data_IF_545933897818
#
_entry.id   IF_545933897818
#
_cell.length_a   1.000
_cell.length_b   1.000
_cell.length_c   1.000
_cell.angle_alpha   90.00
_cell.angle_beta   90.00
_cell.angle_gamma   90.00
#
_symmetry.space_group_name_H-M   'P 1'
#
loop_
_entity.id
_entity.type
_entity.pdbx_description
1 polymer ?
#
# COMPACT_ATOMS: atom_id res chain seq x y z
N UNK A 1 12.49 -1.70 32.75
CA UNK A 1 13.63 -1.07 33.78
C UNK A 1 14.66 -0.95 33.33
N UNK A 2 16.18 -0.16 33.29
CA UNK A 2 17.50 0.04 33.04
C UNK A 2 17.74 -0.25 34.20
N UNK A 3 18.78 -1.03 34.04
CA UNK A 3 19.82 -2.23 35.01
C UNK A 3 20.99 -1.17 34.85
N UNK A 4 21.58 -0.81 35.57
CA UNK A 4 23.22 -0.50 35.54
C UNK A 4 23.84 -1.05 36.92
N UNK A 5 25.35 -1.09 36.41
CA UNK A 5 26.02 -2.06 37.75
C UNK A 5 27.27 -1.19 38.05
N UNK A 6 27.87 -0.32 38.68
CA UNK A 6 29.14 0.26 39.13
C UNK A 6 29.67 -0.76 40.36
N UNK A 7 31.07 -0.85 40.26
CA UNK A 7 31.89 -1.03 40.72
C UNK A 7 32.45 -0.27 41.68
N UNK A 8 31.57 0.09 42.99
CA UNK A 8 32.12 1.44 43.45
C UNK A 8 33.33 1.29 44.45
N UNK A 9 34.03 -0.14 45.14
CA UNK A 9 35.58 -0.55 45.58
C UNK A 9 36.10 -1.46 45.17
N UNK A 10 37.31 -1.87 45.07
CA UNK A 10 37.66 -3.40 45.26
C UNK A 10 38.92 -3.14 46.43
N UNK A 11 38.96 -4.29 47.31
CA UNK A 11 40.05 -4.18 48.34
C UNK A 11 40.51 -6.10 47.64
N UNK A 12 41.88 -6.54 47.49
CA UNK A 12 42.06 -7.65 47.39
C UNK A 12 41.44 -8.34 45.97
N UNK A 13 40.77 -9.36 46.69
CA UNK A 13 39.88 -10.36 45.86
C UNK A 13 38.51 -9.72 45.83
N UNK A 14 37.82 -8.92 46.61
CA UNK A 14 36.55 -8.34 47.12
C UNK A 14 36.29 -7.02 46.26
N UNK A 15 34.75 -6.78 45.82
CA UNK A 15 33.91 -6.13 45.14
C UNK A 15 32.94 -5.79 45.63
N UNK A 16 32.98 -4.49 45.72
CA UNK A 16 31.58 -3.81 46.34
C UNK A 16 31.14 -3.18 45.01
N UNK A 17 29.49 -3.57 44.62
CA UNK A 17 28.48 -3.60 43.35
C UNK A 17 27.54 -2.68 44.30
N UNK A 18 27.56 -1.43 43.36
CA UNK A 18 26.05 -0.92 43.26
C UNK A 18 25.45 -1.03 41.93
N UNK A 19 24.23 -1.70 42.29
CA UNK A 19 22.79 -1.94 41.03
C UNK A 19 21.81 -0.75 41.51
N UNK A 20 21.79 -0.22 40.18
CA UNK A 20 20.75 0.66 40.13
C UNK A 20 19.97 0.48 39.16
N UNK A 21 18.77 0.67 40.10
CA UNK A 21 17.39 0.20 38.85
C UNK A 21 17.11 1.02 39.13
N UNK A 22 16.73 1.30 37.83
CA UNK A 22 15.13 2.78 37.33
C UNK A 22 14.10 2.12 36.44
N UNK A 23 13.16 2.31 37.46
CA UNK A 23 12.10 1.78 36.58
C UNK A 23 11.39 2.60 35.55
N UNK A 24 10.78 1.83 34.40
CA UNK A 24 10.03 2.61 33.27
C UNK A 24 9.04 3.30 33.55
N UNK A 25 8.91 4.72 32.99
CA UNK A 25 7.49 5.29 33.52
C UNK A 25 6.28 4.63 32.72
N UNK A 26 5.27 4.57 33.38
CA UNK A 26 4.04 4.51 32.77
C UNK A 26 3.50 5.46 32.13
N UNK A 27 2.30 4.97 31.03
CA UNK A 27 1.40 6.46 30.74
C UNK A 27 0.31 6.72 31.44
N UNK A 28 0.17 8.04 32.44
CA UNK A 28 -0.61 8.50 32.85
C UNK A 28 -1.49 8.84 31.60
N UNK A 29 -1.95 9.92 30.63
CA UNK A 29 -2.46 10.84 29.90
C UNK A 29 -1.71 10.82 28.67
N UNK A 30 -2.64 10.39 27.73
CA UNK A 30 -2.33 10.44 26.34
C UNK A 30 -3.31 11.78 25.35
N UNK A 31 -2.57 12.85 24.98
CA UNK A 31 -3.16 14.17 24.80
C UNK A 31 -2.98 14.05 22.95
N UNK A 32 -3.49 14.23 22.30
CA UNK A 32 -3.49 14.59 21.08
C UNK A 32 -4.30 16.09 20.52
N UNK A 33 -2.90 16.63 19.57
CA UNK A 33 -2.90 18.17 19.04
C UNK A 33 -3.38 18.16 17.83
N UNK A 34 -4.05 18.63 17.15
CA UNK A 34 -4.03 18.83 15.45
C UNK A 34 -4.28 17.92 14.95
N UNK A 35 -5.69 16.94 15.78
CA UNK A 35 -6.41 15.78 15.29
C UNK A 35 -7.70 15.83 15.49
N UNK A 36 -8.64 15.53 14.38
CA UNK A 36 -10.11 15.67 14.62
C UNK A 36 -10.63 14.18 15.67
N UNK A 37 -11.71 14.59 16.32
CA UNK A 37 -11.74 13.46 17.03
C UNK A 37 -12.26 12.11 16.47
N UNK A 38 -12.80 12.30 15.30
CA UNK A 38 -12.72 10.76 14.43
C UNK A 38 -11.60 10.15 13.98
N UNK A 39 -10.51 11.21 13.30
CA UNK A 39 -9.21 10.83 13.36
C UNK A 39 -8.29 9.87 14.69
N UNK A 40 -8.82 10.38 16.00
CA UNK A 40 -8.12 9.78 17.19
C UNK A 40 -8.46 9.03 16.89
N UNK A 41 -9.98 8.56 16.89
CA UNK A 41 -10.08 7.20 17.14
C UNK A 41 -9.37 6.20 16.41
N UNK A 42 -9.62 6.53 15.08
CA UNK A 42 -8.64 5.77 14.42
C UNK A 42 -7.16 5.59 14.67
N UNK A 43 -6.81 7.00 15.07
CA UNK A 43 -5.45 6.35 15.90
C UNK A 43 -5.63 5.68 16.38
N UNK A 44 -6.10 5.62 17.77
CA UNK A 44 -6.21 4.79 18.95
C UNK A 44 -6.24 3.67 18.45
N UNK A 45 -7.44 2.98 17.54
CA UNK A 45 -7.40 1.25 17.12
C UNK A 45 -5.90 1.06 16.56
N UNK A 46 -5.33 1.98 15.85
CA UNK A 46 -4.05 1.50 15.05
C UNK A 46 -3.02 1.57 15.88
N UNK A 47 -2.63 2.42 16.57
CA UNK A 47 -1.36 2.74 17.84
C UNK A 47 -1.55 1.62 19.31
N UNK A 48 -2.59 0.85 19.28
CA UNK A 48 -2.73 0.84 20.98
C UNK A 48 -2.00 0.59 22.10
N UNK A 49 -1.85 2.01 22.17
CA UNK A 49 -1.41 3.11 23.05
C UNK A 49 -2.06 3.39 24.05
N UNK A 50 -2.13 2.54 24.84
CA UNK A 50 -2.96 3.09 26.49
C UNK A 50 -2.28 3.64 27.52
N UNK A 51 -3.31 4.33 28.78
CA UNK A 51 -2.80 4.35 29.44
C UNK A 51 -2.33 2.78 30.61
N UNK A 52 -1.22 3.24 31.66
CA UNK A 52 -0.80 2.16 32.05
C UNK A 52 0.73 1.42 30.64
N UNK A 53 0.07 1.39 29.66
CA UNK A 53 1.44 1.19 29.04
C UNK A 53 2.67 1.92 29.38
N UNK A 54 3.90 1.02 29.41
CA UNK A 54 5.32 1.43 29.11
C UNK A 54 5.78 2.32 27.91
N UNK A 55 6.29 3.53 28.16
CA UNK A 55 6.74 4.30 27.01
C UNK A 55 8.54 3.82 27.16
N UNK A 56 8.81 3.92 26.00
CA UNK A 56 9.77 3.56 25.52
C UNK A 56 10.33 4.24 24.10
N UNK A 57 11.72 4.58 23.56
CA UNK A 57 11.99 5.58 22.76
C UNK A 57 11.30 4.40 21.27
N UNK A 58 11.40 3.21 21.10
CA UNK A 58 11.13 2.61 20.01
C UNK A 58 9.09 2.94 19.73
N UNK A 59 8.89 3.03 21.42
CA UNK A 59 7.06 2.61 21.16
C UNK A 59 7.12 4.35 20.40
N UNK A 60 7.74 5.31 21.11
CA UNK A 60 7.72 6.40 20.48
C UNK A 60 7.82 6.28 18.64
N UNK A 61 8.86 6.21 18.50
CA UNK A 61 9.07 6.19 17.04
C UNK A 61 8.12 5.46 16.07
N UNK A 62 7.82 4.06 16.81
CA UNK A 62 6.95 3.74 16.47
C UNK A 62 5.53 4.40 15.80
N UNK A 63 4.98 4.65 17.41
CA UNK A 63 3.84 5.99 16.44
C UNK A 63 4.19 6.86 16.00
N UNK A 64 4.98 7.29 16.20
CA UNK A 64 5.43 8.84 15.10
C UNK A 64 5.21 7.95 13.43
N UNK A 65 5.48 6.78 13.03
CA UNK A 65 5.33 6.21 12.14
C UNK A 65 4.32 5.66 11.83
N UNK A 66 3.05 5.13 12.76
CA UNK A 66 2.03 4.81 12.48
C UNK A 66 1.07 6.12 12.12
N UNK A 67 1.31 6.96 12.81
CA UNK A 67 0.19 8.67 12.75
C UNK A 67 0.56 8.80 11.13
N UNK A 68 2.46 9.26 10.61
CA UNK A 68 2.21 9.52 9.44
C UNK A 68 1.85 8.76 8.09
N UNK A 69 2.06 7.43 8.80
CA UNK A 69 1.50 6.45 7.47
C UNK A 69 0.02 6.56 7.26
N UNK A 70 -0.74 6.73 8.49
CA UNK A 70 -2.08 6.96 8.43
C UNK A 70 -2.62 8.72 7.73
N UNK A 71 -1.92 9.46 8.12
CA UNK A 71 -1.76 10.62 7.07
C UNK A 71 -1.07 11.00 5.63
N UNK A 72 -0.63 9.99 5.40
CA UNK A 72 -0.28 9.64 4.10
C UNK A 72 -1.45 9.40 3.28
N UNK A 73 -1.96 7.82 3.88
CA UNK A 73 -2.86 7.38 3.41
C UNK A 73 -4.27 8.48 3.27
N UNK A 74 -4.42 9.31 3.69
CA UNK A 74 -5.26 10.34 3.77
C UNK A 74 -4.99 11.54 2.78
N UNK A 75 -3.57 11.10 1.90
CA UNK A 75 -3.13 12.50 1.18
C UNK A 75 -2.30 13.78 1.66
N UNK A 76 -2.16 13.49 2.73
CA UNK A 76 -1.08 14.07 3.78
C UNK A 76 0.43 13.79 4.04
N UNK A 77 0.96 13.86 2.61
CA UNK A 77 2.99 13.45 2.54
C UNK A 77 3.63 14.12 3.58
N UNK A 78 3.31 15.16 3.95
CA UNK A 78 4.35 16.36 4.64
C UNK A 78 4.12 16.43 5.98
N UNK A 79 3.15 15.19 6.61
CA UNK A 79 2.46 15.38 7.61
C UNK A 79 3.76 15.13 8.91
N UNK A 80 3.45 16.07 9.85
CA UNK A 80 5.14 16.08 10.82
C UNK A 80 4.23 15.79 11.94
N UNK A 81 4.75 14.64 13.06
CA UNK A 81 4.98 14.41 14.22
C UNK A 81 5.18 14.66 15.27
N UNK A 82 5.33 15.40 16.18
CA UNK A 82 6.28 15.08 17.69
C UNK A 82 5.82 14.80 18.74
N UNK A 83 6.06 13.94 19.22
CA UNK A 83 5.66 13.53 20.56
C UNK A 83 6.62 13.83 21.86
N UNK A 84 6.07 14.46 22.99
CA UNK A 84 6.82 15.07 23.77
C UNK A 84 6.46 14.07 24.96
N UNK A 85 6.79 13.84 26.10
CA UNK A 85 6.84 13.51 27.05
C UNK A 85 6.89 14.01 28.55
N UNK A 86 6.23 14.47 29.09
CA UNK A 86 6.55 15.00 30.80
C UNK A 86 6.11 14.17 31.91
N UNK A 87 6.62 14.30 32.97
CA UNK A 87 6.17 13.48 34.50
C UNK A 87 4.98 14.14 34.64
N UNK A 88 4.37 13.07 35.21
CA UNK A 88 2.64 13.33 35.63
C UNK A 88 3.03 13.60 37.56
N UNK A 89 3.13 15.46 37.65
CA UNK A 89 3.28 15.76 38.92
C UNK A 89 1.99 15.16 40.03
N UNK A 90 1.17 14.54 39.58
CA UNK A 90 -0.14 13.78 40.53
C UNK A 90 -0.08 12.28 40.47
N UNK A 91 1.19 11.49 39.85
CA UNK A 91 0.98 10.14 39.79
C UNK A 91 2.48 10.19 39.44
N UNK A 92 3.17 9.53 41.00
CA UNK A 92 4.65 9.28 40.85
C UNK A 92 4.70 8.21 39.50
N UNK A 93 6.05 8.31 38.85
CA UNK A 93 6.90 7.24 37.72
C UNK A 93 5.84 7.34 36.97
N UNK A 94 4.67 8.38 36.57
CA UNK A 94 3.95 8.09 35.49
C UNK A 94 4.46 9.37 34.48
N UNK A 95 3.99 9.40 33.49
CA UNK A 95 4.20 10.03 31.80
C UNK A 95 2.61 10.79 31.37
N UNK A 96 2.76 11.99 30.91
CA UNK A 96 1.62 12.22 29.73
C UNK A 96 2.71 12.08 28.81
N UNK A 97 2.12 12.26 27.61
CA UNK A 97 2.26 11.91 26.25
C UNK A 97 1.67 13.02 25.85
N UNK A 98 2.16 14.12 24.90
CA UNK A 98 1.59 15.13 24.30
C UNK A 98 1.80 14.29 22.70
N UNK A 99 0.85 14.09 21.44
CA UNK A 99 1.29 14.12 20.22
C UNK A 99 0.46 15.31 19.66
N UNK A 100 1.89 15.65 19.47
CA UNK A 100 1.45 17.30 17.94
C UNK A 100 1.58 16.70 17.02
N UNK A 101 0.57 17.00 16.06
CA UNK A 101 0.03 16.40 14.42
C UNK A 101 0.13 17.82 13.86
N UNK A 102 1.00 18.27 13.04
CA UNK A 102 0.67 19.18 11.84
C UNK A 102 0.40 17.85 10.45
N UNK A 103 -0.77 18.66 9.59
CA UNK A 103 -1.09 17.65 8.63
C UNK A 103 -0.24 18.71 7.37
N UNK A 104 -0.42 19.69 7.73
CA UNK A 104 -0.15 20.48 6.59
C UNK A 104 -1.31 20.52 5.17
N UNK A 105 -0.82 20.75 4.19
CA UNK A 105 -1.69 20.39 3.35
C UNK A 105 -2.00 19.34 2.56
N UNK A 106 -2.56 18.77 1.80
CA UNK A 106 -2.40 17.65 0.64
C UNK A 106 -1.76 17.45 -0.46
N UNK A 107 -0.78 17.30 -0.37
CA UNK A 107 -0.08 16.75 -1.59
C UNK A 107 -0.61 16.56 -2.87
N UNK A 108 -0.66 17.22 -4.03
CA UNK A 108 -1.30 16.80 -5.22
C UNK A 108 -0.22 16.68 -6.59
N UNK A 109 -1.03 16.15 -7.63
CA UNK A 109 0.25 15.78 -8.91
C UNK A 109 0.20 17.07 -9.40
N UNK A 110 1.55 17.70 -9.52
CA UNK A 110 1.12 18.46 -10.96
C UNK A 110 1.54 17.76 -12.35
N UNK A 111 2.01 16.96 -12.61
CA UNK A 111 2.37 16.49 -13.26
C UNK A 111 3.10 14.77 -13.53
N UNK A 112 2.60 14.74 -14.37
CA UNK A 112 3.06 12.49 -14.74
C UNK A 112 3.58 12.99 -16.16
N UNK A 113 4.96 12.14 -16.25
CA UNK A 113 6.06 12.03 -17.21
C UNK A 113 5.66 10.71 -17.79
N UNK A 114 5.50 10.51 -18.67
CA UNK A 114 5.60 8.85 -18.95
C UNK A 114 6.46 8.75 -19.93
N UNK A 115 7.54 8.03 -20.17
CA UNK A 115 8.61 7.69 -21.21
C UNK A 115 8.49 5.84 -21.67
N UNK A 116 8.59 5.32 -23.10
CA UNK A 116 9.11 3.95 -23.58
C UNK A 116 8.07 3.64 -23.80
N UNK A 117 6.60 4.26 -24.02
CA UNK A 117 5.01 4.39 -24.48
C UNK A 117 4.87 4.15 -25.91
N UNK A 118 5.33 4.11 -26.87
CA UNK A 118 5.48 3.78 -28.35
C UNK A 118 3.90 3.29 -28.58
N UNK A 119 3.12 2.15 -28.04
CA UNK A 119 2.07 1.82 -28.53
C UNK A 119 0.65 2.02 -27.72
N UNK A 120 0.86 2.69 -26.75
CA UNK A 120 0.23 3.63 -25.87
C UNK A 120 0.58 4.98 -25.42
N UNK A 121 -0.50 5.46 -25.85
CA UNK A 121 -0.17 7.42 -25.83
C UNK A 121 -0.15 7.75 -23.99
N UNK A 122 0.35 8.62 -23.89
CA UNK A 122 0.46 9.46 -22.40
C UNK A 122 -1.13 9.51 -22.06
N UNK A 123 -2.01 9.76 -22.68
CA UNK A 123 -3.80 9.96 -22.41
C UNK A 123 -3.98 8.43 -22.25
N UNK A 124 -3.46 7.50 -22.65
CA UNK A 124 -4.27 6.36 -22.66
C UNK A 124 -3.79 5.80 -21.31
N UNK A 125 -2.70 5.92 -21.15
CA UNK A 125 -2.23 5.14 -19.78
C UNK A 125 -2.45 6.23 -18.53
N UNK A 126 -2.55 7.33 -18.80
CA UNK A 126 -2.76 8.56 -17.81
C UNK A 126 -4.55 7.88 -17.30
N UNK A 127 -4.50 7.55 -18.59
CA UNK A 127 -6.63 6.88 -18.07
C UNK A 127 -6.72 5.65 -17.67
N UNK A 128 -5.60 4.93 -17.56
CA UNK A 128 -5.22 3.65 -16.96
C UNK A 128 -5.35 3.88 -15.49
N UNK A 129 -4.83 4.87 -15.04
CA UNK A 129 -4.24 5.18 -13.63
C UNK A 129 -5.39 5.91 -13.71
N UNK A 130 -6.63 5.41 -12.27
CA UNK A 130 -7.86 5.64 -11.51
C UNK A 130 -7.71 6.91 -10.17
N UNK A 131 -6.93 6.80 -9.68
CA UNK A 131 -6.52 7.62 -8.64
C UNK A 131 -5.41 8.71 -8.53
N UNK A 132 -3.93 8.17 -9.47
CA UNK A 132 -3.43 9.46 -9.37
C UNK A 132 -3.65 9.70 -10.73
N UNK A 133 -4.06 11.53 -10.20
CA UNK A 133 -4.49 12.48 -11.34
C UNK A 133 -3.67 13.54 -11.38
N UNK A 134 -3.48 14.25 -12.70
CA UNK A 134 -2.59 15.42 -12.78
C UNK A 134 -3.57 16.45 -12.43
N UNK A 135 -3.21 17.47 -11.51
CA UNK A 135 -4.28 18.68 -11.64
C UNK A 135 -4.35 19.77 -12.73
N UNK A 136 -5.70 19.85 -12.78
CA UNK A 136 -5.96 21.15 -14.06
C UNK A 136 -6.20 21.14 -14.90
N UNK A 137 -6.62 19.40 -15.57
CA UNK A 137 -7.04 19.32 -16.91
C UNK A 137 -8.16 19.22 -16.60
N UNK A 138 -8.74 18.90 -17.56
CA UNK A 138 -10.72 19.55 -17.90
C UNK A 138 -11.37 18.38 -17.46
N UNK A 139 -10.32 16.76 -18.36
CA UNK A 139 -11.19 16.06 -17.67
C UNK A 139 -11.02 15.24 -16.82
N UNK A 140 -10.52 15.79 -15.53
CA UNK A 140 -10.14 15.62 -14.13
C UNK A 140 -10.97 16.27 -13.26
N UNK A 141 -12.02 16.85 -13.54
CA UNK A 141 -12.91 18.23 -12.40
C UNK A 141 -13.36 17.20 -11.56
N UNK A 142 -13.63 16.19 -11.47
CA UNK A 142 -14.15 15.27 -10.72
C UNK A 142 -13.24 14.26 -10.27
N UNK A 143 -12.36 14.10 -10.67
CA UNK A 143 -11.12 13.04 -10.00
C UNK A 143 -10.34 13.45 -8.81
N UNK A 144 -9.51 12.83 -8.02
CA UNK A 144 -9.27 12.48 -7.06
C UNK A 144 -7.77 13.32 -7.47
N UNK A 145 -7.16 14.68 -6.96
CA UNK A 145 -5.85 15.06 -7.26
C UNK A 145 -4.87 15.15 -6.04
N UNK A 146 -5.16 14.67 -4.81
CA UNK A 146 -4.11 14.01 -4.19
C UNK A 146 -3.42 13.38 -4.08
N UNK A 147 -2.16 13.16 -4.52
CA UNK A 147 -0.81 12.16 -4.26
C UNK A 147 -0.93 11.01 -3.16
N UNK A 148 -1.43 9.75 -3.56
CA UNK A 148 -1.07 8.89 -2.26
C UNK A 148 -0.34 8.05 -2.66
N UNK A 149 0.84 7.38 -2.01
CA UNK A 149 1.71 5.94 -2.36
C UNK A 149 1.17 4.81 -2.66
N UNK A 150 0.22 4.64 -1.90
CA UNK A 150 -0.58 3.22 -1.94
C UNK A 150 -1.27 3.21 -3.37
N UNK A 151 -2.72 4.10 -2.86
CA UNK A 151 -2.98 4.67 -4.74
C UNK A 151 -2.41 4.74 -5.81
N UNK A 152 -1.05 5.24 -5.88
CA UNK A 152 0.26 4.98 -7.32
C UNK A 152 0.83 3.77 -7.51
N UNK A 153 0.70 3.01 -6.55
CA UNK A 153 1.35 1.57 -6.68
C UNK A 153 0.27 0.80 -7.83
N UNK A 154 -1.18 0.43 -6.79
CA UNK A 154 -2.18 0.32 -7.84
C UNK A 154 -2.74 0.66 -9.24
N UNK A 155 -2.41 2.05 -9.38
CA UNK A 155 -2.25 2.90 -10.67
C UNK A 155 -1.09 2.13 -11.42
N UNK A 156 0.41 1.82 -10.78
CA UNK A 156 1.32 1.48 -11.78
C UNK A 156 1.04 -0.22 -12.13
N UNK A 157 0.24 -0.76 -11.63
CA UNK A 157 -0.04 -2.21 -11.77
C UNK A 157 -1.17 -2.17 -13.28
N UNK A 158 -2.08 -1.17 -12.91
CA UNK A 158 -2.94 -0.86 -13.58
C UNK A 158 -2.76 -0.88 -14.78
N UNK A 159 -1.47 0.13 -15.10
CA UNK A 159 -0.88 0.24 -16.16
C UNK A 159 -0.24 -0.93 -16.96
N UNK A 160 0.49 -1.93 -16.45
CA UNK A 160 0.45 -2.81 -16.55
C UNK A 160 -0.21 -4.14 -17.03
N UNK A 161 -1.66 -4.03 -16.22
CA UNK A 161 -3.18 -4.81 -16.88
C UNK A 161 -2.86 -4.43 -17.91
N UNK A 162 -3.15 -3.05 -18.39
CA UNK A 162 -3.35 -2.38 -19.62
C UNK A 162 -2.44 -2.62 -21.03
N UNK A 163 -1.61 -3.48 -20.55
CA UNK A 163 -0.89 -3.52 -21.63
C UNK A 163 -0.85 -4.78 -21.62
N UNK A 164 -1.06 -5.64 -21.16
CA UNK A 164 -1.63 -6.76 -20.83
C UNK A 164 -2.61 -7.42 -21.26
N UNK A 165 -3.77 -6.55 -21.68
CA UNK A 165 -5.28 -6.36 -21.82
C UNK A 165 -4.86 -6.19 -23.55
N UNK A 166 -4.23 -5.41 -24.05
CA UNK A 166 -3.48 -5.43 -25.55
C UNK A 166 -2.50 -6.59 -26.27
N UNK A 167 -1.81 -7.65 -25.34
CA UNK A 167 -1.18 -8.39 -25.44
C UNK A 167 0.64 -8.26 -25.61
N UNK A 168 0.81 -7.27 -24.73
CA UNK A 168 2.03 -6.97 -24.41
C UNK A 168 2.16 -8.02 -22.85
N UNK A 169 2.45 -8.76 -22.73
CA UNK A 169 2.65 -9.59 -21.32
C UNK A 169 4.24 -9.41 -20.94
N UNK A 170 4.84 -9.24 -21.51
CA UNK A 170 6.04 -8.67 -20.98
C UNK A 170 6.35 -7.29 -20.30
N UNK A 171 5.32 -6.20 -20.65
CA UNK A 171 5.35 -5.55 -19.74
C UNK A 171 5.37 -5.09 -18.65
N UNK A 172 6.71 -3.84 -18.51
CA UNK A 172 6.83 -4.23 -16.85
C UNK A 172 7.09 -1.98 -16.66
N UNK A 173 7.28 -1.50 -15.83
CA UNK A 173 7.53 -0.14 -15.11
C UNK A 173 9.19 -0.56 -14.51
N UNK A 174 10.26 -0.09 -15.68
CA UNK A 174 11.59 -0.11 -15.57
C UNK A 174 12.16 1.04 -14.44
N UNK A 175 11.19 2.09 -14.45
CA UNK A 175 11.72 2.87 -13.46
C UNK A 175 10.77 4.14 -12.66
N UNK A 176 9.86 4.03 -11.55
CA UNK A 176 9.18 5.18 -10.97
C UNK A 176 10.13 6.23 -10.44
N UNK A 177 9.25 7.12 -10.35
CA UNK A 177 9.86 8.67 -9.58
C UNK A 177 9.01 9.58 -9.09
N UNK A 178 8.82 9.97 -7.85
CA UNK A 178 7.92 11.29 -7.31
C UNK A 178 8.37 12.06 -6.87
N UNK A 179 8.55 12.93 -7.54
CA UNK A 179 9.73 14.32 -7.33
C UNK A 179 8.52 15.44 -6.69
N UNK A 180 9.13 16.27 -5.86
CA UNK A 180 8.93 17.27 -5.29
C UNK A 180 8.80 18.34 -6.42
N UNK A 181 7.77 19.49 -6.87
CA UNK A 181 7.47 20.04 -8.03
C UNK A 181 7.61 21.58 -6.98
N UNK A 182 6.89 21.74 -5.57
CA UNK A 182 6.79 22.79 -4.66
C UNK A 182 6.49 22.44 -3.20
N UNK A 183 5.57 22.96 -2.26
CA UNK A 183 5.44 22.57 -1.07
C UNK A 183 4.34 21.48 -1.16
N UNK A 184 3.36 22.10 -2.17
CA UNK A 184 2.32 21.14 -2.00
C UNK A 184 2.01 20.33 -3.07
N UNK A 185 3.23 19.87 -4.12
CA UNK A 185 2.63 19.72 -5.30
C UNK A 185 4.36 18.48 -5.65
N UNK A 186 3.36 17.20 -6.47
CA UNK A 186 4.79 16.75 -6.96
C UNK A 186 4.53 16.42 -8.52
N UNK A 187 5.90 16.09 -8.71
CA UNK A 187 6.33 15.38 -10.01
C UNK A 187 6.50 13.93 -10.42
N UNK A 188 5.16 13.38 -10.95
CA UNK A 188 5.24 12.02 -11.11
C UNK A 188 6.18 11.20 -12.54
N UNK A 189 7.15 10.81 -12.41
CA UNK A 189 8.48 9.80 -13.74
C UNK A 189 7.59 8.55 -13.57
N UNK A 190 7.61 7.96 -14.56
CA UNK A 190 6.72 6.96 -15.05
C UNK A 190 7.79 6.17 -16.66
N UNK A 191 8.91 5.07 -16.54
CA UNK A 191 9.42 4.79 -17.64
C UNK A 191 8.63 3.10 -17.89
N UNK A 192 8.36 2.84 -19.06
CA UNK A 192 7.59 2.00 -19.11
C UNK A 192 8.70 1.05 -20.28
N UNK A 193 8.61 -0.32 -20.09
CA UNK A 193 9.15 -1.30 -21.38
C UNK A 193 8.07 -2.07 -21.73
N UNK A 194 7.54 -1.77 -22.99
CA UNK A 194 6.29 -2.51 -23.39
C UNK A 194 6.74 -3.64 -23.99
N UNK A 195 7.58 -4.29 -24.05
CA UNK A 195 7.91 -5.78 -24.30
C UNK A 195 7.42 -5.99 -25.85
N UNK A 196 7.39 -7.23 -26.32
CA UNK A 196 6.51 -7.18 -27.48
C UNK A 196 5.39 -8.24 -26.91
N UNK A 197 4.59 -8.03 -28.25
CA UNK A 197 3.19 -8.13 -28.57
C UNK A 197 3.26 -10.01 -28.56
N UNK A 198 2.03 -10.51 -27.77
CA UNK A 198 1.87 -12.36 -28.24
C UNK A 198 0.53 -12.60 -28.55
N UNK A 199 0.38 -13.34 -29.13
CA UNK A 199 -0.40 -14.07 -29.93
C UNK A 199 -0.85 -15.51 -29.53
N UNK A 200 -1.87 -15.86 -29.83
CA UNK A 200 -2.12 -17.52 -29.49
C UNK A 200 -1.82 -18.20 -30.81
N UNK A 201 -0.66 -19.25 -30.84
CA UNK A 201 -0.26 -19.88 -31.33
C UNK A 201 -1.00 -21.13 -31.66
N UNK A 202 -1.45 -22.16 -30.19
CA UNK A 202 -2.32 -23.14 -30.17
C UNK A 202 -2.56 -23.13 -28.87
N UNK A 203 -4.00 -23.54 -29.12
CA UNK A 203 -4.38 -24.02 -27.34
C UNK A 203 -4.61 -25.55 -27.20
N UNK A 204 -4.22 -26.46 -26.41
CA UNK A 204 -4.44 -27.34 -26.35
C UNK A 204 -4.86 -27.90 -24.90
N UNK A 205 -5.94 -29.26 -24.93
CA UNK A 205 -6.70 -29.48 -23.67
C UNK A 205 -6.30 -30.36 -23.08
N UNK A 206 -6.13 -30.69 -21.97
CA UNK A 206 -5.89 -31.77 -21.35
C UNK A 206 -6.87 -32.19 -19.91
N UNK A 207 -6.85 -33.86 -19.80
CA UNK A 207 -7.83 -34.08 -18.98
C UNK A 207 -9.22 -33.58 -19.47
N UNK A 208 -9.94 -33.27 -20.68
CA UNK A 208 -11.16 -32.67 -20.68
C UNK A 208 -12.04 -34.28 -21.27
N UNK A 209 -12.37 -34.79 -20.27
CA UNK A 209 -12.98 -36.74 -20.73
C UNK A 209 -14.10 -36.27 -20.78
N UNK A 210 -14.89 -35.44 -20.27
CA UNK A 210 -16.31 -35.23 -20.44
C UNK A 210 -16.86 -34.33 -21.42
N UNK A 211 -16.12 -33.46 -21.78
CA UNK A 211 -16.44 -32.35 -22.82
C UNK A 211 -15.39 -32.72 -24.25
N UNK A 212 -15.67 -32.89 -25.32
CA UNK A 212 -15.10 -32.64 -26.16
C UNK A 212 -14.30 -31.01 -26.76
N UNK A 213 -13.30 -31.08 -27.01
CA UNK A 213 -12.00 -29.94 -27.03
C UNK A 213 -12.74 -28.79 -28.14
N UNK A 214 -13.49 -29.28 -29.39
CA UNK A 214 -14.49 -28.60 -29.79
C UNK A 214 -15.31 -27.39 -29.15
N UNK A 215 -15.99 -28.03 -28.40
CA UNK A 215 -17.04 -27.54 -27.77
C UNK A 215 -16.40 -26.81 -26.71
N UNK A 216 -15.56 -27.32 -26.10
CA UNK A 216 -14.50 -26.15 -25.10
C UNK A 216 -13.86 -24.80 -25.67
N UNK A 217 -13.57 -25.29 -26.74
CA UNK A 217 -13.41 -24.08 -28.01
C UNK A 217 -14.30 -23.49 -28.66
N UNK A 218 -15.73 -23.66 -28.35
CA UNK A 218 -16.30 -22.70 -28.48
C UNK A 218 -17.00 -21.75 -27.37
N UNK A 219 -16.56 -22.44 -26.07
CA UNK A 219 -17.16 -21.95 -24.87
C UNK A 219 -15.92 -20.03 -24.45
N UNK A 220 -14.78 -20.94 -25.19
CA UNK A 220 -13.59 -20.27 -24.64
C UNK A 220 -13.66 -18.98 -25.64
N UNK A 221 -13.86 -19.35 -26.95
CA UNK A 221 -14.07 -18.28 -28.13
C UNK A 221 -12.96 -17.25 -27.75
N UNK A 222 -11.91 -18.30 -28.28
CA UNK A 222 -10.43 -17.46 -28.46
C UNK A 222 -9.59 -18.56 -29.73
N UNK A 223 -9.03 -17.97 -30.14
CA UNK A 223 -8.46 -18.54 -31.48
C UNK A 223 -7.13 -18.79 -32.08
N UNK A 224 -6.37 -19.55 -32.48
CA UNK A 224 -5.42 -19.06 -33.23
C UNK A 224 -5.03 -17.74 -33.89
N UNK A 225 -4.05 -17.06 -33.37
CA UNK A 225 -3.81 -15.75 -33.94
C UNK A 225 -4.70 -14.38 -33.34
N UNK A 226 -5.23 -14.82 -32.40
CA UNK A 226 -5.68 -13.79 -31.64
C UNK A 226 -4.91 -13.43 -30.69
N UNK A 227 -5.30 -12.17 -30.08
CA UNK A 227 -4.16 -11.40 -29.55
C UNK A 227 -4.28 -11.91 -27.88
N UNK A 228 -2.50 -12.28 -27.83
CA UNK A 228 -2.87 -12.90 -26.30
C UNK A 228 -3.35 -11.92 -24.76
N UNK A 229 -4.56 -12.70 -24.36
CA UNK A 229 -5.09 -11.29 -23.48
C UNK A 229 -5.37 -12.18 -21.92
N UNK A 230 -4.34 -12.39 -21.01
CA UNK A 230 -4.58 -13.14 -19.76
C UNK A 230 -5.70 -12.85 -18.96
N UNK A 231 -6.31 -11.87 -18.94
CA UNK A 231 -7.80 -11.15 -17.96
C UNK A 231 -8.99 -11.96 -19.25
N UNK A 232 -8.79 -11.60 -20.23
CA UNK A 232 -10.02 -12.74 -21.04
C UNK A 232 -10.04 -14.11 -20.73
N UNK A 233 -8.67 -14.74 -21.03
CA UNK A 233 -8.73 -15.88 -20.73
C UNK A 233 -8.86 -16.37 -19.57
N UNK A 234 -8.88 -15.88 -17.90
CA UNK A 234 -9.14 -15.93 -17.12
C UNK A 234 -10.43 -15.95 -16.87
N UNK A 235 -11.16 -14.64 -17.28
CA UNK A 235 -12.39 -14.80 -17.61
C UNK A 235 -13.09 -15.75 -18.01
N UNK A 236 -13.09 -15.98 -19.37
CA UNK A 236 -13.86 -17.21 -19.99
C UNK A 236 -13.61 -18.82 -19.10
N UNK A 237 -12.21 -18.50 -18.82
CA UNK A 237 -12.00 -19.74 -17.83
C UNK A 237 -12.75 -20.19 -16.73
N UNK A 238 -12.49 -19.17 -15.43
CA UNK A 238 -13.12 -19.04 -14.50
C UNK A 238 -14.41 -18.26 -13.72
N UNK A 239 -14.46 -16.60 -14.22
CA UNK A 239 -15.79 -15.95 -13.86
C UNK A 239 -17.11 -15.74 -14.20
N UNK A 240 -16.63 -15.88 -16.00
CA UNK A 240 -17.94 -15.84 -16.74
C UNK A 240 -19.18 -16.86 -16.14
N UNK A 241 -20.51 -16.13 -16.45
CA UNK A 241 -21.88 -17.41 -15.89
C UNK A 241 -21.60 -18.67 -16.73
N UNK A 242 -20.60 -18.09 -17.98
CA UNK A 242 -21.16 -19.33 -19.00
C UNK A 242 -19.40 -20.07 -19.09
N UNK A 243 -18.51 -19.56 -17.83
CA UNK A 243 -17.33 -20.34 -17.93
C UNK A 243 -16.52 -21.58 -17.54
N UNK A 244 -15.75 -22.13 -18.80
CA UNK A 244 -15.22 -23.39 -19.08
C UNK A 244 -15.37 -24.37 -17.45
N UNK A 245 -14.90 -23.65 -16.19
CA UNK A 245 -15.14 -24.32 -14.48
C UNK A 245 -16.31 -24.72 -14.29
N UNK A 246 -17.49 -23.93 -14.82
CA UNK A 246 -18.88 -24.08 -14.30
C UNK A 246 -19.57 -25.25 -15.00
N UNK A 247 -19.03 -25.47 -16.23
CA UNK A 247 -19.66 -26.64 -16.83
C UNK A 247 -19.01 -28.09 -16.27
N UNK A 248 -17.67 -28.17 -15.56
CA UNK A 248 -17.28 -28.75 -14.97
C UNK A 248 -17.67 -29.29 -13.09
N UNK A 249 -17.91 -27.96 -12.80
CA UNK A 249 -18.41 -28.18 -11.69
C UNK A 249 -20.01 -28.22 -11.14
N UNK A 250 -21.07 -28.28 -12.52
CA UNK A 250 -22.21 -28.98 -12.63
C UNK A 250 -22.57 -29.91 -12.20
N UNK A 251 -21.45 -30.83 -12.88
CA UNK A 251 -21.56 -32.15 -13.06
C UNK A 251 -21.38 -32.99 -11.86
N UNK A 252 -20.59 -32.24 -10.73
CA UNK A 252 -20.44 -33.23 -9.20
C UNK A 252 -21.54 -32.68 -8.63
N UNK A 253 -22.55 -31.42 -8.47
CA UNK A 253 -23.57 -31.65 -8.08
C UNK A 253 -24.77 -32.72 -8.79
N UNK A 254 -24.80 -33.13 -10.07
CA UNK A 254 -26.16 -34.24 -10.31
C UNK A 254 -25.46 -35.70 -10.93
N UNK A 255 -24.31 -35.85 -10.09
CA UNK A 255 -24.11 -37.32 -9.69
C UNK A 255 -24.94 -38.03 -9.05
N UNK A 256 -26.37 -38.81 -9.23
CA UNK A 256 -26.99 -39.63 -8.27
C UNK A 256 -26.33 -40.38 -7.91
N UNK A 257 -25.96 -40.42 -5.94
CA UNK A 257 -25.17 -41.40 -5.18
C UNK A 257 -26.57 -42.76 -5.64
#
# INVERSE_FOLDING_TARGET
SKVSITVDKTAGDKAWLTIHLRQQPRISEINYHGARKGEIKDLDERLKLMKGNHITPNIVDRTKQIIKKYYNEKGFGNATVQIQQHEDLSHPNEMIVDININRHDKVKVHKIYIEGNEVMSDNAIQRAMKKTNEKGKLLNLFKQKKFVESDYRDDLNRIIEKYNEKGYRDARIVSDSVVPYDDKNVDVHIRVDEGKRYYINNITWVGNTLYPSTALDEILGIEKGDVYNQKLLEKRINQDEDAIANYYICLLYTSPS
#
